data_IF_181011669099
#
_entry.id   IF_181011669099
#
_cell.length_a   1.000
_cell.length_b   1.000
_cell.length_c   1.000
_cell.angle_alpha   90.00
_cell.angle_beta   90.00
_cell.angle_gamma   90.00
#
_symmetry.space_group_name_H-M   'P 1'
#
loop_
_entity.id
_entity.type
_entity.pdbx_description
1 polymer ?
#
# COMPACT_ATOMS: atom_id res chain seq x y z
N UNK A 1 -17.74 22.83 -33.00
CA UNK A 1 -17.95 23.83 -32.16
C UNK A 1 -17.92 23.62 -30.63
N UNK A 2 -18.65 22.10 -30.18
CA UNK A 2 -19.24 21.98 -29.13
C UNK A 2 -18.40 20.55 -28.51
N UNK A 3 -17.15 20.16 -29.20
CA UNK A 3 -16.60 18.77 -28.34
C UNK A 3 -15.18 19.48 -28.61
N UNK A 4 -14.76 20.67 -28.95
CA UNK A 4 -13.07 21.15 -28.40
C UNK A 4 -13.43 21.67 -26.99
N UNK A 5 -14.12 22.10 -25.96
CA UNK A 5 -15.04 22.48 -24.76
C UNK A 5 -14.41 21.06 -23.67
N UNK A 6 -15.26 20.39 -24.04
CA UNK A 6 -14.94 18.88 -23.31
C UNK A 6 -13.27 18.73 -23.37
N UNK A 7 -12.37 18.39 -24.05
CA UNK A 7 -11.20 17.82 -23.71
C UNK A 7 -10.49 19.03 -22.45
N UNK A 8 -10.22 19.97 -22.62
CA UNK A 8 -9.77 20.80 -21.64
C UNK A 8 -10.25 20.54 -20.40
N UNK A 9 -11.80 20.72 -20.44
CA UNK A 9 -12.53 19.99 -18.91
C UNK A 9 -11.96 18.78 -18.57
N UNK A 10 -11.73 18.22 -19.63
CA UNK A 10 -11.68 16.45 -19.02
C UNK A 10 -10.23 16.31 -18.54
N UNK A 11 -9.39 17.42 -18.66
CA UNK A 11 -7.60 17.12 -18.36
C UNK A 11 -7.57 18.38 -17.13
N UNK A 12 -8.41 19.31 -16.86
CA UNK A 12 -8.31 20.63 -15.58
C UNK A 12 -9.18 19.54 -14.55
N UNK A 13 -9.93 18.57 -14.49
CA UNK A 13 -10.35 18.09 -13.56
C UNK A 13 -10.06 17.16 -12.30
N UNK A 14 -9.30 16.35 -13.26
CA UNK A 14 -8.22 15.29 -12.34
C UNK A 14 -7.04 16.21 -11.33
N UNK A 15 -6.62 17.42 -12.03
CA UNK A 15 -5.73 18.17 -11.35
C UNK A 15 -6.13 18.50 -10.70
N UNK A 16 -7.25 19.17 -10.52
CA UNK A 16 -7.83 20.11 -9.32
C UNK A 16 -8.00 19.46 -8.34
N UNK A 17 -8.52 17.74 -8.38
CA UNK A 17 -8.86 17.23 -7.30
C UNK A 17 -7.73 16.69 -6.67
N UNK A 18 -6.20 16.58 -7.85
CA UNK A 18 -5.26 16.25 -6.87
C UNK A 18 -4.73 17.41 -6.01
N UNK A 19 -4.87 18.81 -6.33
CA UNK A 19 -4.74 20.16 -5.51
C UNK A 19 -6.04 20.01 -4.30
N UNK A 20 -6.72 19.65 -4.53
CA UNK A 20 -7.64 19.92 -3.28
C UNK A 20 -7.29 19.26 -2.40
N UNK A 21 -6.54 17.43 -3.22
CA UNK A 21 -6.47 16.25 -1.81
C UNK A 21 -5.16 16.88 -1.39
N UNK A 22 -3.95 17.53 -1.87
CA UNK A 22 -2.60 18.14 -1.16
C UNK A 22 -3.40 18.91 -0.03
N UNK A 23 -4.77 19.64 -0.28
CA UNK A 23 -4.89 20.62 0.38
C UNK A 23 -5.43 19.98 1.88
N UNK A 24 -6.46 19.17 1.34
CA UNK A 24 -6.75 18.84 2.55
C UNK A 24 -5.51 17.80 3.31
N UNK A 25 -4.48 17.36 2.58
CA UNK A 25 -3.76 16.81 3.68
C UNK A 25 -2.80 17.29 4.25
N UNK A 26 -2.81 18.61 3.58
CA UNK A 26 -1.91 19.50 4.52
C UNK A 26 -2.82 20.43 5.74
N UNK A 27 -3.86 20.50 5.43
CA UNK A 27 -4.81 20.94 6.67
C UNK A 27 -5.17 19.82 7.85
N UNK A 28 -5.35 18.62 7.53
CA UNK A 28 -5.24 17.34 8.20
C UNK A 28 -4.19 17.39 9.55
N UNK A 29 -2.49 17.26 8.57
CA UNK A 29 -1.60 17.41 9.63
C UNK A 29 -1.42 19.05 10.13
N UNK A 30 -2.30 20.13 9.94
CA UNK A 30 -2.42 20.79 11.02
C UNK A 30 -3.70 21.35 12.19
N UNK A 31 -4.42 20.16 11.73
CA UNK A 31 -5.93 20.45 12.04
C UNK A 31 -5.59 20.63 13.45
N UNK A 32 -4.70 20.03 14.49
CA UNK A 32 -4.50 20.37 16.28
C UNK A 32 -5.00 21.95 16.60
N UNK A 33 -4.50 23.01 15.25
CA UNK A 33 -4.76 24.15 16.27
C UNK A 33 -6.54 25.02 16.12
N UNK A 34 -6.98 23.68 15.36
CA UNK A 34 -8.53 23.74 15.15
C UNK A 34 -9.69 23.38 16.38
N UNK A 35 -10.50 24.08 16.40
CA UNK A 35 -11.65 24.05 17.60
C UNK A 35 -11.87 22.64 17.34
N UNK A 36 -12.51 21.95 18.38
CA UNK A 36 -13.24 20.52 18.46
C UNK A 36 -13.70 20.19 17.49
N UNK A 37 -15.51 21.47 17.34
CA UNK A 37 -16.36 21.20 16.61
C UNK A 37 -15.79 20.90 14.51
N UNK A 38 -14.83 21.94 14.65
CA UNK A 38 -14.30 21.88 12.95
C UNK A 38 -13.61 20.86 12.58
N UNK A 39 -12.38 19.96 14.19
CA UNK A 39 -12.24 19.14 14.13
C UNK A 39 -12.81 17.88 13.15
N UNK A 40 -14.13 17.58 13.89
CA UNK A 40 -15.00 16.74 13.98
C UNK A 40 -15.35 16.54 12.44
N UNK A 41 -15.84 17.56 11.75
CA UNK A 41 -16.19 18.33 10.33
C UNK A 41 -15.20 17.78 9.40
N UNK A 42 -13.77 18.23 9.44
CA UNK A 42 -12.80 17.99 8.80
C UNK A 42 -12.76 16.87 8.44
N UNK A 43 -12.57 16.15 9.50
CA UNK A 43 -11.78 14.52 9.62
C UNK A 43 -13.33 13.66 9.33
N UNK A 44 -14.66 14.14 9.47
CA UNK A 44 -15.50 13.89 9.11
C UNK A 44 -15.95 13.28 7.46
N UNK A 45 -15.14 14.80 6.48
CA UNK A 45 -15.32 14.97 5.38
C UNK A 45 -14.07 14.30 4.56
N UNK A 46 -12.80 14.18 4.97
CA UNK A 46 -11.57 13.39 5.03
C UNK A 46 -12.39 12.14 4.60
N UNK A 47 -12.50 11.37 5.98
CA UNK A 47 -12.55 9.94 5.88
C UNK A 47 -13.95 9.21 4.18
N UNK A 48 -14.91 10.16 4.85
CA UNK A 48 -16.11 10.13 3.76
C UNK A 48 -15.55 10.35 2.41
N UNK A 49 -15.00 11.41 1.96
CA UNK A 49 -15.14 11.82 0.82
C UNK A 49 -13.21 11.72 0.23
N UNK A 50 -12.41 12.20 1.08
CA UNK A 50 -11.10 12.67 0.34
C UNK A 50 -10.26 11.36 0.33
N UNK A 51 -10.00 10.28 1.69
CA UNK A 51 -10.07 9.05 1.60
C UNK A 51 -10.20 8.22 0.37
N UNK A 52 -11.32 7.93 0.03
CA UNK A 52 -11.95 7.23 -1.06
C UNK A 52 -11.29 8.01 -2.33
N UNK A 53 -11.57 9.37 -2.37
CA UNK A 53 -10.98 9.91 -4.10
C UNK A 53 -9.42 9.51 -4.30
N UNK A 54 -8.59 9.63 -3.28
CA UNK A 54 -7.19 9.48 -3.36
C UNK A 54 -6.87 7.57 -3.10
N UNK A 55 -7.59 6.76 -2.86
CA UNK A 55 -7.63 5.70 -3.11
C UNK A 55 -8.07 5.31 -4.84
N UNK A 56 -9.36 5.91 -5.06
CA UNK A 56 -9.71 5.93 -6.45
C UNK A 56 -8.33 6.31 -7.39
N UNK A 57 -7.73 7.00 -7.17
CA UNK A 57 -6.27 7.98 -8.27
C UNK A 57 -5.15 6.95 -7.74
N UNK A 58 -5.05 6.05 -6.88
CA UNK A 58 -4.09 5.06 -6.55
C UNK A 58 -3.28 5.61 -5.43
N UNK A 59 -3.25 7.13 -5.05
CA UNK A 59 -2.44 7.22 -4.35
C UNK A 59 -2.26 6.57 -2.69
N UNK A 60 -2.37 5.78 -2.54
CA UNK A 60 -2.17 4.91 -1.19
C UNK A 60 -1.49 5.85 -0.27
N UNK A 61 -0.33 6.54 -0.09
CA UNK A 61 0.41 7.09 0.93
C UNK A 61 -0.46 8.40 1.29
N UNK A 62 -1.10 8.90 0.23
CA UNK A 62 -1.95 10.20 0.94
C UNK A 62 -3.34 9.61 1.61
N UNK A 63 -3.51 8.42 1.06
CA UNK A 63 -4.98 7.79 1.79
C UNK A 63 -4.52 7.08 2.93
N UNK A 64 -3.52 6.44 3.24
CA UNK A 64 -3.14 6.01 4.30
C UNK A 64 -2.95 7.12 5.89
N UNK A 65 -2.03 7.66 4.85
CA UNK A 65 -1.63 9.21 5.78
C UNK A 65 -3.08 9.90 6.31
N UNK A 66 -4.26 10.17 5.12
CA UNK A 66 -5.73 10.74 5.45
C UNK A 66 -6.53 10.06 6.62
N UNK A 67 -6.06 9.04 6.46
CA UNK A 67 -6.97 7.99 7.44
C UNK A 67 -6.71 7.75 9.07
N UNK A 68 -5.13 7.71 9.10
CA UNK A 68 -4.41 7.67 10.27
C UNK A 68 -4.44 8.77 10.94
N UNK A 69 -4.11 10.09 10.32
CA UNK A 69 -4.50 11.51 10.49
C UNK A 69 -6.22 11.54 11.17
N UNK A 70 -6.72 11.19 10.62
CA UNK A 70 -8.60 11.23 11.02
C UNK A 70 -8.43 10.55 12.21
N UNK A 71 -8.02 8.92 12.45
CA UNK A 71 -8.08 8.01 13.60
C UNK A 71 -7.78 8.69 14.85
N UNK A 72 -6.26 9.86 14.28
CA UNK A 72 -5.51 10.43 15.65
C UNK A 72 -6.61 11.36 16.32
N UNK A 73 -7.16 12.02 15.48
CA UNK A 73 -7.97 12.99 16.00
C UNK A 73 -9.88 12.45 16.23
N UNK A 74 -9.98 11.63 16.04
CA UNK A 74 -11.60 11.07 16.48
C UNK A 74 -11.55 10.08 17.28
N UNK A 75 -10.37 9.94 17.43
CA UNK A 75 -10.34 8.33 18.43
C UNK A 75 -8.52 8.48 18.98
N UNK A 76 -7.97 9.55 19.20
CA UNK A 76 -7.20 9.65 19.75
C UNK A 76 -5.86 8.70 21.12
N UNK A 77 -7.25 7.96 21.85
CA UNK A 77 -6.81 6.78 22.85
C UNK A 77 -6.01 5.33 22.40
N UNK A 78 -7.45 5.12 21.03
CA UNK A 78 -7.19 4.01 20.33
C UNK A 78 -5.96 3.96 19.22
N UNK A 79 -5.18 5.16 18.70
CA UNK A 79 -4.40 5.43 18.46
C UNK A 79 -3.59 5.66 19.04
N UNK A 80 -3.35 6.16 19.99
CA UNK A 80 -2.00 6.05 20.39
C UNK A 80 -1.66 4.51 20.96
N UNK A 81 -2.50 3.64 21.60
CA UNK A 81 -2.31 2.45 21.84
C UNK A 81 -1.83 1.73 21.10
N UNK A 82 -2.45 1.53 19.89
CA UNK A 82 -2.30 1.03 18.61
C UNK A 82 -0.47 1.30 17.93
N UNK A 83 -0.32 2.66 17.79
CA UNK A 83 0.74 3.08 17.67
C UNK A 83 1.99 2.65 18.92
N UNK A 84 2.23 2.81 19.70
CA UNK A 84 2.83 2.55 20.95
C UNK A 84 2.94 0.54 20.88
N UNK A 85 1.92 -0.28 20.45
CA UNK A 85 1.92 -1.39 20.46
C UNK A 85 2.85 -1.94 18.85
N UNK A 86 3.04 -1.05 17.93
CA UNK A 86 3.18 -1.29 16.98
C UNK A 86 4.98 -0.97 17.18
N UNK A 87 5.19 0.21 18.13
CA UNK A 87 6.96 0.33 18.02
C UNK A 87 7.32 -0.39 19.75
N UNK A 88 6.66 -0.88 20.38
CA UNK A 88 7.51 -2.27 21.23
C UNK A 88 7.29 -3.32 20.29
N UNK A 89 6.32 -3.32 19.51
CA UNK A 89 6.71 -5.21 18.69
C UNK A 89 7.92 -5.09 17.67
N UNK A 90 8.64 -3.98 17.36
CA UNK A 90 9.30 -3.36 16.32
C UNK A 90 10.57 -4.50 16.55
N UNK A 91 11.43 -4.51 17.67
CA UNK A 91 12.57 -5.40 17.57
C UNK A 91 12.31 -6.89 17.10
N UNK A 92 11.09 -7.49 17.97
CA UNK A 92 10.78 -8.96 17.22
C UNK A 92 10.59 -8.97 15.98
N UNK A 93 9.52 -7.51 15.27
CA UNK A 93 8.97 -8.19 14.13
C UNK A 93 10.16 -7.90 13.37
N UNK A 94 11.65 -6.83 13.69
CA UNK A 94 12.52 -6.72 12.39
C UNK A 94 13.39 -8.49 12.38
N UNK A 95 13.45 -8.84 13.49
CA UNK A 95 14.23 -9.94 13.81
C UNK A 95 12.81 -11.18 12.93
N UNK A 96 12.18 -11.00 13.23
CA UNK A 96 11.40 -12.01 11.96
C UNK A 96 11.32 -11.64 10.76
N UNK A 97 11.45 -10.58 10.19
CA UNK A 97 11.58 -10.30 8.64
C UNK A 97 12.82 -10.58 8.20
N UNK A 98 13.65 -10.26 9.41
CA UNK A 98 15.34 -11.05 8.56
C UNK A 98 15.18 -12.20 8.66
N UNK A 99 14.88 -12.95 9.49
CA UNK A 99 14.75 -14.44 9.10
C UNK A 99 13.86 -15.38 7.90
N UNK A 100 12.79 -14.24 7.88
CA UNK A 100 11.82 -14.82 6.38
C UNK A 100 12.51 -14.58 5.43
N UNK A 101 13.62 -13.28 4.92
CA UNK A 101 13.70 -12.75 4.17
C UNK A 101 15.31 -13.59 3.74
N UNK A 102 15.60 -13.98 4.59
CA UNK A 102 17.41 -14.68 4.42
C UNK A 102 17.36 -15.48 3.45
N UNK A 103 16.27 -16.59 3.60
CA UNK A 103 16.40 -17.71 2.31
C UNK A 103 15.92 -17.31 1.35
N UNK A 104 15.04 -16.22 0.89
CA UNK A 104 14.88 -15.57 -0.16
C UNK A 104 15.46 -14.85 -1.09
N UNK A 105 16.38 -14.25 -0.32
CA UNK A 105 17.43 -13.23 -0.42
C UNK A 105 18.67 -14.17 -1.29
N UNK A 106 18.76 -15.37 -0.75
CA UNK A 106 19.78 -16.56 -1.55
C UNK A 106 19.15 -17.01 -2.73
N UNK A 107 17.94 -17.47 -2.73
CA UNK A 107 17.20 -17.81 -3.66
C UNK A 107 16.95 -16.82 -4.89
N UNK A 108 16.74 -15.70 -5.00
CA UNK A 108 16.65 -14.60 -5.26
C UNK A 108 18.06 -14.07 -6.44
N UNK A 109 19.19 -14.20 -5.59
CA UNK A 109 20.66 -13.77 -5.87
C UNK A 109 20.79 -15.37 -7.00
N UNK A 110 20.43 -16.67 -6.37
CA UNK A 110 21.02 -17.47 -7.39
C UNK A 110 20.24 -17.84 -8.53
N UNK A 111 19.35 -17.16 -9.01
CA UNK A 111 18.35 -16.90 -9.87
C UNK A 111 18.75 -15.10 -10.75
N UNK A 112 19.75 -14.89 -9.93
CA UNK A 112 20.27 -13.58 -10.74
C UNK A 112 19.14 -12.72 -11.16
N UNK A 113 18.48 -12.40 -10.20
CA UNK A 113 17.52 -11.39 -10.13
C UNK A 113 18.21 -9.93 -9.42
N UNK A 114 17.60 -8.79 -9.74
CA UNK A 114 18.06 -7.80 -9.49
C UNK A 114 16.77 -7.13 -8.45
N UNK A 115 16.93 -7.24 -7.36
CA UNK A 115 15.58 -6.89 -6.37
C UNK A 115 15.87 -6.14 -5.59
N UNK A 116 14.72 -5.44 -4.82
CA UNK A 116 14.93 -5.18 -3.48
C UNK A 116 14.12 -5.80 -2.93
N UNK A 117 14.02 -5.79 -1.09
CA UNK A 117 13.18 -6.73 -0.46
C UNK A 117 12.91 -5.83 0.92
N UNK A 118 11.72 -5.81 1.11
CA UNK A 118 11.89 -4.84 2.22
C UNK A 118 10.32 -5.35 3.43
N UNK A 119 10.37 -5.23 4.60
CA UNK A 119 8.98 -5.14 5.29
C UNK A 119 8.35 -3.62 5.18
N UNK A 120 6.90 -4.01 5.36
CA UNK A 120 6.05 -2.78 5.29
C UNK A 120 5.46 -2.72 6.34
N UNK A 121 5.24 -2.03 6.85
CA UNK A 121 4.14 -1.93 8.31
C UNK A 121 2.62 -1.36 7.89
N UNK A 122 2.02 -2.19 8.03
CA UNK A 122 0.40 -1.67 8.07
C UNK A 122 0.14 -0.28 8.73
N UNK A 123 -0.28 0.75 8.33
CA UNK A 123 -0.90 1.76 9.26
C UNK A 123 -1.51 1.62 10.04
N UNK A 124 -1.52 2.74 11.01
CA UNK A 124 -2.35 2.20 12.35
C UNK A 124 -3.78 2.20 11.96
N UNK A 125 -4.68 2.93 11.15
CA UNK A 125 -5.87 2.87 11.26
C UNK A 125 -6.07 1.90 10.47
N UNK A 126 -5.65 1.17 9.52
CA UNK A 126 -5.34 -0.36 8.57
C UNK A 126 -5.71 -1.43 10.24
N UNK A 127 -5.00 -1.08 10.68
CA UNK A 127 -4.92 -2.52 12.29
C UNK A 127 -5.92 -1.89 12.93
N UNK A 128 -6.67 -1.00 13.13
CA UNK A 128 -7.70 -0.47 13.73
C UNK A 128 -8.96 -1.14 13.43
N UNK A 129 -9.04 -0.73 11.81
CA UNK A 129 -10.18 -0.97 11.53
C UNK A 129 -10.69 -2.18 11.19
N UNK A 130 -9.25 -3.24 11.00
CA UNK A 130 -9.54 -4.65 11.03
C UNK A 130 -9.62 -5.12 12.47
N UNK A 131 -9.05 -4.55 13.71
CA UNK A 131 -9.84 -5.00 15.19
C UNK A 131 -11.11 -5.05 15.15
N UNK A 132 -11.56 -3.45 14.41
CA UNK A 132 -13.04 -3.20 14.84
C UNK A 132 -14.06 -4.30 14.11
N UNK A 133 -13.40 -4.15 12.50
CA UNK A 133 -14.23 -5.23 11.99
C UNK A 133 -14.50 -6.25 12.52
N UNK A 134 -13.27 -7.16 12.42
CA UNK A 134 -13.27 -8.74 13.23
C UNK A 134 -13.54 -8.80 14.51
N UNK A 135 -13.59 -7.30 15.27
CA UNK A 135 -13.92 -7.64 16.74
C UNK A 135 -12.54 -8.61 17.12
N UNK A 136 -11.39 -8.30 17.25
CA UNK A 136 -10.35 -8.93 17.77
C UNK A 136 -9.26 -7.93 18.34
N UNK A 137 -8.36 -8.41 19.20
CA UNK A 137 -7.69 -7.49 20.38
C UNK A 137 -6.00 -7.08 18.99
N UNK A 138 -5.35 -6.43 19.48
CA UNK A 138 -4.39 -6.07 18.59
C UNK A 138 -3.38 -7.55 18.01
N UNK A 139 -3.39 -8.45 19.07
CA UNK A 139 -2.38 -9.87 19.50
C UNK A 139 -2.90 -10.68 18.45
N UNK A 140 -4.33 -10.37 17.83
CA UNK A 140 -4.45 -11.29 16.94
C UNK A 140 -4.60 -11.02 15.63
N UNK A 141 -3.78 -9.79 15.36
CA UNK A 141 -3.99 -8.97 13.58
C UNK A 141 -2.61 -9.63 13.37
N UNK A 142 -2.89 -10.74 12.68
CA UNK A 142 -1.39 -11.86 11.83
C UNK A 142 -0.81 -10.90 10.96
N UNK A 143 -1.30 -9.72 10.13
CA UNK A 143 -1.17 -9.69 8.91
C UNK A 143 -0.64 -7.71 9.19
N UNK A 144 0.41 -7.80 10.19
CA UNK A 144 0.69 -6.38 11.11
C UNK A 144 1.97 -5.77 9.91
N UNK A 145 2.53 -6.74 8.91
CA UNK A 145 3.05 -6.28 7.99
C UNK A 145 2.99 -7.18 6.88
N UNK A 146 3.22 -6.73 5.69
CA UNK A 146 3.75 -7.33 4.65
C UNK A 146 5.24 -7.08 3.85
N UNK A 147 5.89 -8.58 3.13
CA UNK A 147 7.09 -8.43 2.85
C UNK A 147 7.22 -8.13 1.22
N UNK A 148 7.69 -7.16 0.82
CA UNK A 148 7.32 -6.46 -0.56
C UNK A 148 8.85 -6.82 -1.24
N UNK A 149 8.73 -7.46 -2.64
CA UNK A 149 9.91 -7.70 -3.52
C UNK A 149 9.43 -6.94 -4.45
N UNK A 150 10.25 -5.85 -4.90
CA UNK A 150 10.31 -5.09 -6.01
C UNK A 150 11.78 -5.47 -6.60
N UNK A 151 11.60 -5.90 -8.29
CA UNK A 151 12.62 -6.27 -8.99
C UNK A 151 12.84 -5.37 -10.22
N UNK A 152 14.08 -5.17 -10.61
CA UNK A 152 14.31 -4.54 -11.94
C UNK A 152 14.12 -5.88 -13.50
N UNK A 153 13.11 -5.17 -13.84
CA UNK A 153 12.65 -6.31 -15.00
C UNK A 153 14.11 -6.51 -15.94
N UNK A 154 14.22 -7.73 -16.26
CA UNK A 154 15.23 -8.04 -17.48
C UNK A 154 13.79 -7.75 -18.94
N UNK A 155 14.98 -7.18 -19.99
CA UNK A 155 14.45 -6.96 -21.10
C UNK A 155 14.55 -8.04 -22.02
N UNK A 156 14.74 -9.27 -21.61
CA UNK A 156 15.02 -10.88 -22.48
C UNK A 156 13.34 -11.20 -22.10
N UNK A 157 13.04 -11.01 -20.91
CA UNK A 157 11.75 -12.07 -20.16
C UNK A 157 10.27 -10.84 -20.04
N UNK A 158 9.27 -11.47 -20.54
CA UNK A 158 8.00 -10.24 -19.98
C UNK A 158 8.13 -10.07 -18.53
N UNK A 159 7.63 -8.96 -18.35
CA UNK A 159 7.47 -8.88 -16.72
C UNK A 159 6.86 -9.39 -15.90
N UNK A 160 5.72 -10.30 -16.58
CA UNK A 160 4.68 -10.50 -16.32
C UNK A 160 5.39 -12.04 -15.55
N UNK A 161 6.02 -12.29 -16.66
CA UNK A 161 6.48 -14.00 -16.44
C UNK A 161 7.48 -13.65 -15.17
N UNK A 162 8.63 -12.85 -15.19
CA UNK A 162 9.24 -12.29 -14.21
C UNK A 162 8.72 -12.59 -12.68
N UNK A 163 7.35 -12.07 -12.48
CA UNK A 163 6.43 -11.98 -11.48
C UNK A 163 6.21 -13.31 -10.88
N UNK A 164 5.89 -13.84 -11.92
CA UNK A 164 5.56 -15.67 -11.61
C UNK A 164 6.55 -15.98 -11.50
N UNK A 165 7.46 -16.21 -12.00
CA UNK A 165 8.76 -16.98 -11.65
C UNK A 165 9.02 -16.39 -10.29
N UNK A 166 9.30 -15.47 -9.65
CA UNK A 166 9.61 -14.92 -8.69
C UNK A 166 8.41 -15.83 -7.53
N UNK A 167 7.54 -15.64 -7.50
CA UNK A 167 6.44 -16.13 -7.20
C UNK A 167 6.41 -17.85 -6.96
N UNK A 168 7.06 -18.39 -7.67
CA UNK A 168 7.10 -19.79 -7.41
C UNK A 168 8.51 -20.36 -6.91
N UNK A 169 9.65 -19.47 -6.94
CA UNK A 169 10.58 -19.25 -6.13
C UNK A 169 10.22 -18.79 -4.47
N UNK A 170 9.54 -18.17 -4.02
CA UNK A 170 8.90 -17.94 -2.85
C UNK A 170 7.96 -19.05 -2.38
N UNK A 171 7.50 -19.71 -3.61
CA UNK A 171 6.47 -20.78 -3.11
C UNK A 171 7.40 -22.01 -2.79
N UNK A 172 8.24 -21.95 -3.60
CA UNK A 172 9.52 -23.33 -3.05
C UNK A 172 9.81 -23.30 -1.69
N UNK A 173 10.16 -22.27 -1.32
CA UNK A 173 10.32 -22.07 0.38
C UNK A 173 9.17 -22.03 1.34
N UNK A 174 8.23 -20.85 1.04
CA UNK A 174 7.09 -21.16 2.01
C UNK A 174 6.15 -21.60 1.25
N UNK A 175 5.29 -22.56 2.38
CA UNK A 175 3.70 -22.84 1.24
C UNK A 175 2.51 -22.01 1.65
N UNK A 176 2.17 -21.45 0.58
CA UNK A 176 1.31 -20.52 -0.01
C UNK A 176 -0.06 -21.08 0.89
N UNK A 177 -0.71 -19.88 0.84
CA UNK A 177 -2.23 -20.40 1.14
C UNK A 177 -3.29 -19.80 -0.28
N UNK A 178 -3.75 -21.17 -0.72
CA UNK A 178 -4.63 -21.21 -1.84
C UNK A 178 -5.75 -20.45 -2.10
N UNK A 179 -6.37 -19.63 -0.97
CA UNK A 179 -7.41 -18.46 -1.23
C UNK A 179 -6.63 -17.52 -1.05
N UNK A 180 -5.69 -16.81 -1.23
CA UNK A 180 -4.85 -15.65 -0.55
C UNK A 180 -4.21 -15.12 -1.50
N UNK A 181 -4.12 -15.48 -2.78
CA UNK A 181 -3.39 -15.27 -4.31
C UNK A 181 -4.26 -14.26 -5.24
N UNK A 182 -3.50 -12.86 -5.11
CA UNK A 182 -4.40 -11.97 -6.12
C UNK A 182 -3.57 -11.59 -6.77
N UNK A 183 -4.18 -11.81 -8.26
CA UNK A 183 -2.96 -11.32 -9.64
C UNK A 183 -3.67 -10.34 -9.82
N UNK A 184 -3.26 -9.31 -9.46
CA UNK A 184 -3.46 -7.87 -10.24
C UNK A 184 -2.39 -7.57 -11.17
N UNK A 185 -1.33 -8.34 -12.07
CA UNK A 185 -0.33 -8.72 -13.05
C UNK A 185 -1.37 -8.82 -14.16
N UNK A 186 -2.30 -9.86 -13.98
CA UNK A 186 -3.14 -10.14 -14.90
C UNK A 186 -4.27 -9.30 -15.32
N UNK A 187 -5.36 -9.00 -14.09
CA UNK A 187 -5.76 -8.14 -13.86
C UNK A 187 -5.84 -6.41 -13.57
N UNK A 188 -4.92 -6.13 -13.85
CA UNK A 188 -4.73 -4.82 -13.52
C UNK A 188 -5.92 -3.90 -11.91
N UNK A 189 -6.22 -3.39 -11.38
CA UNK A 189 -7.03 -2.22 -10.93
C UNK A 189 -7.29 -1.46 -11.50
N UNK A 190 -8.38 -1.29 -11.28
CA UNK A 190 -9.41 0.37 -12.42
C UNK A 190 -8.26 1.73 -12.06
N UNK A 191 -7.44 1.67 -11.00
CA UNK A 191 -6.66 2.82 -10.80
C UNK A 191 -5.08 2.39 -11.77
N UNK A 192 -4.89 1.37 -11.92
CA UNK A 192 -3.60 1.42 -12.68
C UNK A 192 -2.61 0.30 -11.84
N UNK A 193 -3.13 -0.41 -10.67
CA UNK A 193 -2.41 -0.56 -9.33
C UNK A 193 -2.01 -2.51 -10.13
N UNK A 194 -0.82 -2.81 -10.28
CA UNK A 194 -0.54 -4.18 -10.88
C UNK A 194 0.40 -4.27 -9.76
N UNK A 195 0.43 -6.31 -9.22
CA UNK A 195 1.22 -6.65 -8.33
C UNK A 195 0.65 -7.84 -8.09
N UNK A 196 1.64 -9.02 -8.02
CA UNK A 196 1.11 -10.61 -7.56
C UNK A 196 1.43 -10.52 -5.93
N UNK A 197 0.18 -10.69 -5.34
CA UNK A 197 -0.22 -10.91 -4.13
C UNK A 197 -0.01 -12.27 -3.51
N UNK A 198 0.35 -13.07 -2.82
CA UNK A 198 0.34 -13.81 -2.12
C UNK A 198 0.22 -14.37 -0.68
N UNK A 199 -0.36 -15.27 0.24
CA UNK A 199 -0.25 -15.13 1.37
C UNK A 199 0.53 -16.49 1.77
N UNK A 200 1.88 -16.72 2.53
CA UNK A 200 2.41 -17.61 2.83
C UNK A 200 3.01 -18.26 4.13
N UNK A 201 2.83 -19.24 4.62
CA UNK A 201 3.40 -19.94 5.67
C UNK A 201 4.89 -19.53 6.22
N UNK A 202 5.51 -18.20 6.95
CA UNK A 202 6.16 -18.10 7.18
C UNK A 202 7.51 -19.22 8.11
N UNK A 203 8.30 -19.12 9.00
CA UNK A 203 8.79 -19.07 9.94
C UNK A 203 8.02 -18.98 11.57
N UNK A 204 7.98 -20.14 12.32
CA UNK A 204 7.30 -20.19 13.24
C UNK A 204 5.37 -20.18 12.84
N UNK A 205 5.35 -21.22 12.05
CA UNK A 205 3.82 -21.05 11.58
C UNK A 205 3.20 -19.54 11.34
N UNK A 206 3.47 -18.18 11.14
CA UNK A 206 3.09 -17.25 10.92
C UNK A 206 2.63 -16.89 9.39
N UNK A 207 1.69 -16.56 9.53
CA UNK A 207 1.36 -16.18 7.75
C UNK A 207 1.16 -14.87 7.77
N UNK A 208 2.37 -14.86 6.52
CA UNK A 208 3.14 -13.29 5.91
C UNK A 208 2.68 -13.24 4.16
N UNK A 209 1.93 -11.62 4.40
CA UNK A 209 1.92 -11.50 2.55
C UNK A 209 2.60 -10.91 2.30
N UNK A 210 3.50 -11.43 1.16
CA UNK A 210 4.04 -11.34 -0.08
C UNK A 210 3.34 -10.22 -0.90
N UNK A 211 4.20 -9.43 -1.56
CA UNK A 211 3.64 -8.97 -2.88
C UNK A 211 5.11 -8.26 -3.54
N UNK A 212 4.67 -9.10 -4.93
CA UNK A 212 5.76 -9.33 -5.72
C UNK A 212 5.14 -8.21 -6.80
N UNK A 213 6.16 -7.12 -7.55
CA UNK A 213 6.09 -6.23 -8.54
C UNK A 213 7.69 -5.59 -9.13
N UNK A 214 7.20 -4.97 -9.99
CA UNK A 214 8.48 -4.80 -10.79
C UNK A 214 8.99 -3.20 -9.98
N UNK A 215 9.68 -2.56 -10.96
CA UNK A 215 10.17 -0.90 -10.24
C UNK A 215 8.95 -0.23 -10.82
N UNK A 216 8.73 -0.07 -12.00
CA UNK A 216 7.76 0.18 -12.90
C UNK A 216 6.10 0.06 -12.29
N UNK A 217 5.81 -1.19 -11.80
CA UNK A 217 4.56 -1.69 -11.19
C UNK A 217 4.43 -0.52 -9.47
N UNK A 218 5.91 -0.32 -8.70
CA UNK A 218 6.10 0.49 -7.73
C UNK A 218 5.90 1.55 -7.73
N UNK A 219 6.22 1.98 -8.93
CA UNK A 219 6.41 3.58 -8.84
C UNK A 219 4.83 4.06 -9.38
N UNK A 220 4.01 3.11 -10.01
CA UNK A 220 2.68 3.00 -10.13
C UNK A 220 2.14 3.18 -8.70
N UNK A 221 2.25 2.37 -8.09
CA UNK A 221 1.64 2.07 -6.92
C UNK A 221 1.80 2.98 -5.54
N UNK A 222 3.05 3.78 -6.04
CA UNK A 222 3.30 4.91 -4.97
C UNK A 222 2.60 6.47 -5.13
N UNK A 223 2.73 6.54 -7.00
CA UNK A 223 2.81 7.72 -7.69
C UNK A 223 1.06 8.07 -7.72
N UNK A 224 0.07 6.81 -8.10
CA UNK A 224 -0.90 6.39 -8.76
C UNK A 224 -0.77 7.13 -9.94
N UNK A 225 -1.90 7.05 -10.16
CA UNK A 225 -2.50 8.10 -11.75
C UNK A 225 -1.81 8.93 -12.01
N UNK A 226 -0.69 9.72 -10.88
CA UNK A 226 0.28 11.17 -11.74
C UNK A 226 1.42 10.08 -12.17
N UNK A 227 1.55 9.14 -12.23
CA UNK A 227 2.98 8.46 -12.78
C UNK A 227 2.22 7.91 -14.35
N UNK A 228 1.12 7.62 -14.81
CA UNK A 228 0.87 7.38 -16.01
C UNK A 228 0.85 8.71 -16.89
N UNK A 229 1.19 10.12 -16.31
CA UNK A 229 1.50 11.31 -17.30
C UNK A 229 2.45 10.87 -17.70
N UNK A 230 3.56 10.79 -17.01
CA UNK A 230 5.32 10.78 -17.12
C UNK A 230 5.49 9.77 -18.36
N UNK A 231 4.48 9.16 -18.44
CA UNK A 231 4.85 7.92 -19.69
C UNK A 231 4.45 8.15 -20.88
N UNK A 232 3.16 9.29 -20.90
CA UNK A 232 2.50 9.75 -22.17
C UNK A 232 3.03 11.14 -22.52
N UNK A 233 3.64 11.83 -22.34
CA UNK A 233 4.61 12.88 -22.82
C UNK A 233 6.26 12.51 -23.36
N UNK A 234 6.34 11.51 -23.20
CA UNK A 234 7.53 10.56 -23.57
C UNK A 234 7.88 10.16 -25.26
N UNK A 235 6.26 9.80 -25.59
CA UNK A 235 5.92 10.01 -27.00
C UNK A 235 5.78 10.79 -28.23
#
# INVERSE_FOLDING_TARGET
RLFEVTGVQTCALPILILIKIADRLHNMRTLGSMPPHKQMKITSETIYLFAPLAHRLGLYAIKSELEDLTLKYRFPEEYRQIEQKIHETEPDRVRFIEKFNAPLIEVLKANRIDFEISGRVKSVYSIWSKMQRKQIPFEEVYDLFAIRIVFKPSPLIPEKSQCWHIYSLVTDIYKPKPDRLRDWVNIPKANGYEALHSTVMGPDGVWVEVQIRSQRMEEIAERGFAAHWKYKSTD
#
